data_IF_402672810446
#
_entry.id   IF_402672810446
#
_cell.length_a   1.000
_cell.length_b   1.000
_cell.length_c   1.000
_cell.angle_alpha   90.00
_cell.angle_beta   90.00
_cell.angle_gamma   90.00
#
_symmetry.space_group_name_H-M   'P 1'
#
loop_
_entity.id
_entity.type
_entity.pdbx_description
1 polymer ?
#
# COMPACT_ATOMS: atom_id res chain seq x y z
N UNK A 1 1.21 37.63 -8.28
CA UNK A 1 1.77 37.88 -6.63
C UNK A 1 1.30 39.00 -6.09
N UNK A 2 1.55 40.36 -6.46
CA UNK A 2 1.19 41.40 -5.86
C UNK A 2 -0.25 41.59 -5.61
N UNK A 3 -1.16 40.96 -6.28
CA UNK A 3 -2.70 41.05 -5.62
C UNK A 3 -3.10 39.85 -4.57
N UNK A 4 -1.98 38.92 -4.13
CA UNK A 4 -2.61 38.11 -2.88
C UNK A 4 -1.61 38.69 -1.79
N UNK A 5 -0.37 39.39 -1.98
CA UNK A 5 -0.13 40.46 -0.88
C UNK A 5 -1.13 41.40 -0.46
N UNK A 6 -1.67 41.84 -1.32
CA UNK A 6 -2.92 42.91 -1.26
C UNK A 6 -3.95 42.70 -0.61
N UNK A 7 -4.75 41.08 -0.23
CA UNK A 7 -5.32 40.28 0.45
C UNK A 7 -6.61 40.02 -1.18
N UNK A 8 -6.28 40.18 -2.27
CA UNK A 8 -7.56 40.36 -3.17
C UNK A 8 -7.28 38.56 -3.57
N UNK A 9 -7.54 37.95 -2.42
CA UNK A 9 -7.56 36.18 -3.13
C UNK A 9 -8.25 35.80 -4.78
N UNK A 10 -9.09 35.97 -4.51
CA UNK A 10 -10.35 35.60 -5.70
C UNK A 10 -9.71 36.44 -6.59
N UNK A 11 -8.80 37.51 -7.15
CA UNK A 11 -8.54 38.10 -8.08
C UNK A 11 -7.28 37.03 -8.83
N UNK A 12 -6.24 37.02 -7.48
CA UNK A 12 -4.86 36.13 -7.58
C UNK A 12 -5.41 34.92 -8.27
N UNK A 13 -6.78 34.23 -7.95
CA UNK A 13 -6.83 32.57 -8.34
C UNK A 13 -7.15 33.10 -9.92
N UNK A 14 -7.86 34.07 -10.19
CA UNK A 14 -8.56 34.27 -11.74
C UNK A 14 -7.22 34.69 -12.53
N UNK A 15 -6.33 35.31 -12.11
CA UNK A 15 -4.80 35.70 -12.54
C UNK A 15 -4.20 34.45 -12.99
N UNK A 16 -4.14 33.32 -11.96
CA UNK A 16 -3.42 32.12 -12.00
C UNK A 16 -3.87 31.20 -13.03
N UNK A 17 -5.37 31.22 -13.55
CA UNK A 17 -6.20 30.97 -14.34
C UNK A 17 -5.26 30.46 -15.95
N UNK A 18 -4.78 32.11 -15.95
CA UNK A 18 -4.06 32.00 -17.34
C UNK A 18 -2.57 31.31 -17.41
N UNK A 19 -1.71 31.22 -16.17
CA UNK A 19 -0.50 30.40 -15.75
C UNK A 19 -0.15 29.39 -16.78
N UNK A 20 0.20 29.18 -17.67
CA UNK A 20 0.48 27.93 -18.15
C UNK A 20 1.25 27.13 -17.77
N UNK A 21 2.27 27.62 -16.82
CA UNK A 21 3.12 26.42 -16.42
C UNK A 21 2.37 26.08 -14.96
N UNK A 22 2.11 24.87 -14.90
CA UNK A 22 1.72 23.72 -13.74
C UNK A 22 2.79 24.30 -12.83
N UNK A 23 4.25 23.68 -12.77
CA UNK A 23 5.60 24.00 -11.62
C UNK A 23 5.26 25.50 -11.19
N UNK A 24 4.71 26.46 -11.75
CA UNK A 24 4.73 27.87 -10.89
C UNK A 24 3.41 28.49 -10.43
N UNK A 25 2.30 28.02 -11.20
CA UNK A 25 0.79 27.59 -10.75
C UNK A 25 0.71 27.16 -9.54
N UNK A 26 0.70 25.43 -9.47
CA UNK A 26 0.31 24.90 -8.77
C UNK A 26 1.07 25.30 -6.80
N UNK A 27 2.37 25.45 -6.36
CA UNK A 27 2.88 26.11 -5.38
C UNK A 27 2.19 27.45 -4.94
N UNK A 28 1.62 28.21 -5.92
CA UNK A 28 0.83 29.26 -5.65
C UNK A 28 -0.25 29.04 -5.26
N UNK A 29 -1.26 28.64 -5.80
CA UNK A 29 -2.49 27.89 -5.00
C UNK A 29 -2.59 27.26 -3.77
N UNK A 30 -1.71 26.88 -3.37
CA UNK A 30 -1.45 26.02 -2.42
C UNK A 30 -0.76 27.53 -1.17
N UNK A 31 -0.25 28.16 -1.80
CA UNK A 31 -0.11 29.54 -0.99
C UNK A 31 -1.51 30.06 -0.44
N UNK A 32 -1.94 30.13 -1.74
CA UNK A 32 -3.42 30.79 -1.65
C UNK A 32 -4.41 29.83 -0.66
N UNK A 33 -4.60 28.62 -0.30
CA UNK A 33 -5.18 27.96 0.68
C UNK A 33 -6.24 26.71 -0.73
N UNK A 34 -5.79 26.73 -2.15
CA UNK A 34 -6.18 26.45 -2.93
C UNK A 34 -5.99 25.00 -3.42
N UNK A 35 -6.12 23.99 -2.22
CA UNK A 35 -5.49 22.25 -2.36
C UNK A 35 -6.17 21.82 -3.17
N UNK A 36 -7.14 21.67 -3.31
CA UNK A 36 -8.21 20.69 -4.22
C UNK A 36 -7.83 21.58 -5.33
N UNK A 37 -8.14 22.65 -5.82
CA UNK A 37 -7.41 22.95 -7.07
C UNK A 37 -6.10 22.80 -7.49
N UNK A 38 -5.19 22.70 -6.77
CA UNK A 38 -3.50 22.96 -6.85
C UNK A 38 -3.68 21.64 -7.17
N UNK A 39 -4.26 20.73 -6.65
CA UNK A 39 -4.28 19.02 -7.36
C UNK A 39 -4.79 18.86 -7.93
N UNK A 40 -6.16 19.02 -8.33
CA UNK A 40 -6.57 18.83 -10.00
C UNK A 40 -5.52 19.11 -10.87
N UNK A 41 -4.52 20.53 -10.93
CA UNK A 41 -4.16 21.34 -11.81
C UNK A 41 -2.15 20.28 -11.65
N UNK A 42 -2.25 19.60 -10.56
CA UNK A 42 -0.92 18.99 -10.46
C UNK A 42 -1.55 17.59 -11.66
N UNK A 43 -2.06 17.07 -11.20
CA UNK A 43 -2.79 15.63 -12.00
C UNK A 43 -2.94 15.75 -13.29
N UNK A 44 -3.64 16.79 -13.43
CA UNK A 44 -3.81 17.37 -14.72
C UNK A 44 -2.20 17.75 -16.08
N UNK A 45 -1.08 18.12 -14.63
CA UNK A 45 0.20 18.53 -15.54
C UNK A 45 0.66 17.03 -15.89
N UNK A 46 0.35 15.74 -15.47
CA UNK A 46 1.12 14.26 -15.69
C UNK A 46 2.00 14.71 -14.89
N UNK A 47 3.03 15.75 -13.74
CA UNK A 47 4.07 15.56 -13.06
C UNK A 47 3.52 14.64 -11.94
N UNK A 48 3.99 13.18 -11.67
CA UNK A 48 4.01 13.20 -10.38
C UNK A 48 5.44 13.47 -9.34
N UNK A 49 5.85 14.29 -9.51
CA UNK A 49 6.60 15.02 -8.72
C UNK A 49 5.91 15.87 -7.68
N UNK A 50 4.92 16.81 -8.75
CA UNK A 50 4.54 18.08 -8.46
C UNK A 50 3.09 17.22 -7.72
N UNK A 51 2.29 16.12 -8.38
CA UNK A 51 1.27 15.77 -7.34
C UNK A 51 1.83 15.32 -6.17
N UNK A 52 2.87 14.91 -6.16
CA UNK A 52 3.81 14.46 -4.53
C UNK A 52 3.95 15.79 -3.27
N UNK A 53 4.34 16.62 -4.15
CA UNK A 53 4.37 18.18 -3.33
C UNK A 53 2.78 18.73 -3.08
N UNK A 54 2.15 18.63 -3.60
CA UNK A 54 0.92 18.96 -3.32
C UNK A 54 0.13 17.98 -2.59
N UNK A 55 0.02 16.44 -2.05
CA UNK A 55 -0.01 15.40 -1.60
C UNK A 55 0.35 15.48 -0.14
N UNK A 56 2.01 15.86 0.15
CA UNK A 56 2.69 16.18 1.07
C UNK A 56 2.11 17.46 1.95
N UNK A 57 1.99 18.17 1.19
CA UNK A 57 1.55 19.64 1.68
C UNK A 57 0.23 19.30 2.07
N UNK A 58 -0.96 19.12 1.66
CA UNK A 58 -2.42 19.02 1.77
C UNK A 58 -2.44 18.26 3.24
N UNK A 59 -1.71 16.98 3.05
CA UNK A 59 -1.60 15.54 4.38
C UNK A 59 -1.29 16.59 5.48
N UNK A 60 -0.07 18.06 5.96
CA UNK A 60 0.46 18.48 6.78
C UNK A 60 -0.35 19.27 7.03
N UNK A 61 -1.65 20.39 6.13
CA UNK A 61 -2.42 21.62 6.71
C UNK A 61 -3.51 20.91 6.81
N UNK A 62 -3.99 19.81 6.00
CA UNK A 62 -5.81 18.92 6.31
C UNK A 62 -5.93 18.37 7.96
N UNK A 63 -7.02 18.36 8.41
CA UNK A 63 -7.45 17.04 8.79
C UNK A 63 -7.17 15.90 8.33
N UNK A 64 -6.47 15.02 9.28
CA UNK A 64 -6.54 13.45 8.49
C UNK A 64 -7.58 13.16 7.30
N UNK A 65 -9.08 12.92 8.14
CA UNK A 65 -10.21 12.27 7.39
C UNK A 65 -10.37 13.41 5.87
N UNK A 66 -10.36 14.73 6.19
CA UNK A 66 -10.55 15.88 5.38
C UNK A 66 -9.57 15.48 3.88
N UNK A 67 -8.37 15.54 4.04
CA UNK A 67 -7.58 14.73 3.48
C UNK A 67 -7.72 13.73 3.09
N UNK A 68 -8.51 12.80 3.02
CA UNK A 68 -8.47 11.44 2.67
C UNK A 68 -9.89 11.40 1.85
N UNK A 69 -10.92 12.45 1.98
CA UNK A 69 -12.05 12.68 1.59
C UNK A 69 -11.31 13.19 0.08
N UNK A 70 -10.33 14.31 0.26
CA UNK A 70 -10.12 14.99 -0.70
C UNK A 70 -8.98 14.22 -1.72
N UNK A 71 -8.20 13.34 -1.32
CA UNK A 71 -7.30 12.57 -2.25
C UNK A 71 -7.97 11.46 -3.18
N UNK A 72 -9.26 11.13 -2.63
CA UNK A 72 -10.41 9.70 -3.20
C UNK A 72 -10.99 10.42 -4.59
N UNK A 73 -11.31 11.92 -4.46
CA UNK A 73 -11.64 12.15 -5.46
C UNK A 73 -11.21 12.69 -6.91
N UNK A 74 -9.55 12.20 -6.65
CA UNK A 74 -8.72 11.86 -7.84
C UNK A 74 -7.63 10.95 -7.60
N UNK A 75 -8.37 10.03 -8.57
CA UNK A 75 -7.82 8.43 -8.80
C UNK A 75 -6.19 8.57 -8.70
N UNK A 76 -5.48 9.40 -9.50
CA UNK A 76 -3.71 9.11 -9.47
C UNK A 76 -3.64 9.66 -7.93
N UNK A 77 -4.19 10.91 -8.00
CA UNK A 77 -3.30 11.36 -6.39
C UNK A 77 -3.62 10.39 -5.84
N UNK A 78 -4.52 9.16 -5.10
CA UNK A 78 -4.84 8.14 -4.49
C UNK A 78 -4.36 7.46 -4.72
N UNK A 79 -3.61 6.77 -5.86
CA UNK A 79 -3.10 5.54 -6.04
C UNK A 79 -1.39 6.11 -5.77
N UNK A 80 -1.10 7.58 -6.37
CA UNK A 80 -0.11 7.71 -5.46
C UNK A 80 0.08 7.76 -4.59
N UNK A 81 -0.65 8.53 -3.57
CA UNK A 81 -0.39 8.38 -1.97
C UNK A 81 -0.13 7.03 -1.50
N UNK A 82 -1.26 5.62 -2.08
CA UNK A 82 -0.89 4.34 -1.86
C UNK A 82 0.46 3.73 -2.01
N UNK A 83 0.94 4.37 -3.30
CA UNK A 83 1.92 3.98 -2.99
C UNK A 83 3.33 4.59 -2.42
N UNK A 84 2.81 6.12 -1.62
CA UNK A 84 3.72 6.67 -0.71
C UNK A 84 3.65 5.75 0.68
N UNK A 85 2.38 5.38 0.86
CA UNK A 85 1.91 5.04 2.14
C UNK A 85 2.52 3.61 2.25
N UNK A 86 2.94 2.75 1.44
CA UNK A 86 3.30 1.08 1.28
C UNK A 86 5.30 1.58 1.07
N UNK A 87 5.70 2.21 1.03
CA UNK A 87 7.16 3.10 1.39
C UNK A 87 7.47 3.46 2.58
N UNK A 88 6.69 4.24 3.06
CA UNK A 88 6.66 5.05 4.40
C UNK A 88 6.03 4.44 5.26
N UNK A 89 5.04 4.32 5.38
CA UNK A 89 4.10 4.33 6.69
C UNK A 89 3.05 2.81 6.13
N UNK A 90 3.45 1.74 6.82
CA UNK A 90 2.84 0.23 6.51
C UNK A 90 1.31 0.69 7.28
N UNK A 91 1.17 1.28 8.34
CA UNK A 91 -0.10 1.21 9.28
C UNK A 91 -1.14 2.11 8.33
N UNK A 92 -0.78 3.57 7.84
CA UNK A 92 -1.26 3.90 6.94
C UNK A 92 -2.17 3.31 5.58
N UNK A 93 -1.14 2.93 4.98
CA UNK A 93 -1.80 1.67 3.90
C UNK A 93 -3.14 0.75 4.57
N UNK A 94 -2.52 0.19 5.84
CA UNK A 94 -3.87 -0.57 5.92
C UNK A 94 -4.98 -0.15 6.15
N UNK A 95 -4.79 0.82 6.95
CA UNK A 95 -5.88 1.83 7.13
C UNK A 95 -6.78 2.11 5.65
N UNK A 96 -6.01 2.52 4.98
CA UNK A 96 -6.40 2.80 3.48
C UNK A 96 -7.31 2.11 2.61
N UNK A 97 -6.64 0.47 2.83
CA UNK A 97 -7.52 -0.45 2.35
C UNK A 97 -8.52 -1.16 3.25
N UNK A 98 -8.30 -0.80 4.30
CA UNK A 98 -9.53 -1.08 5.18
C UNK A 98 -11.23 -0.34 4.67
N UNK A 99 -10.74 1.13 4.67
CA UNK A 99 -11.50 2.43 4.13
C UNK A 99 -11.84 1.79 2.99
N UNK A 100 -11.64 1.37 2.16
CA UNK A 100 -11.86 1.56 0.57
C UNK A 100 -12.63 -0.29 0.10
N UNK A 101 -12.13 -1.00 1.44
CA UNK A 101 -12.74 -2.20 1.37
C UNK A 101 -12.05 -3.70 0.22
N UNK A 102 -10.74 -2.41 0.06
CA UNK A 102 -9.86 -3.09 -0.50
C UNK A 102 -9.54 -4.39 -0.17
N UNK A 103 -10.13 -5.77 -0.25
CA UNK A 103 -9.82 -6.95 0.60
C UNK A 103 -8.46 -7.78 -0.06
N UNK A 104 -8.19 -7.41 -0.98
CA UNK A 104 -7.18 -7.57 -1.92
C UNK A 104 -5.96 -7.14 -1.40
N UNK A 105 -5.49 -5.94 -1.33
CA UNK A 105 -4.70 -4.99 -0.86
C UNK A 105 -4.72 -5.06 0.74
N UNK A 106 -5.47 -5.70 1.42
CA UNK A 106 -5.53 -6.05 2.68
C UNK A 106 -4.86 -7.41 3.33
N UNK A 107 -5.03 -8.24 1.85
CA UNK A 107 -4.65 -9.79 2.14
C UNK A 107 -2.93 -9.71 1.69
N UNK A 108 -2.95 -8.47 0.73
CA UNK A 108 -1.20 -8.34 -0.01
C UNK A 108 -0.52 -8.27 1.73
N UNK A 109 -0.96 -7.01 2.64
CA UNK A 109 -0.73 -6.89 3.72
C UNK A 109 -0.16 -7.80 4.37
N UNK A 110 -1.06 -8.72 4.40
CA UNK A 110 -0.39 -9.78 5.09
C UNK A 110 0.29 -11.09 4.94
N UNK A 111 -0.18 -11.05 3.49
CA UNK A 111 0.74 -12.06 2.92
C UNK A 111 2.51 -11.57 3.35
N UNK A 112 3.09 -9.81 2.96
CA UNK A 112 3.97 -9.17 3.24
C UNK A 112 4.44 -9.64 4.77
N UNK A 113 3.56 -9.47 5.48
CA UNK A 113 3.89 -10.20 7.65
C UNK A 113 4.41 -11.47 7.55
N UNK A 114 3.53 -12.74 6.88
CA UNK A 114 4.25 -13.79 6.66
C UNK A 114 5.15 -13.91 6.37
N UNK A 115 5.69 -13.20 5.22
CA UNK A 115 7.43 -13.23 4.53
C UNK A 115 7.98 -12.18 5.68
N UNK A 116 7.89 -11.47 6.29
CA UNK A 116 8.93 -10.83 6.83
C UNK A 116 8.77 -11.47 8.03
N UNK A 117 8.24 -12.06 8.49
CA UNK A 117 8.60 -13.04 9.86
C UNK A 117 9.39 -14.42 9.67
N UNK A 118 9.98 -14.67 10.70
CA UNK A 118 10.66 -16.16 11.10
C UNK A 118 10.05 -17.09 11.78
N UNK A 119 8.67 -16.61 12.84
CA UNK A 119 8.47 -18.20 13.65
C UNK A 119 7.28 -18.50 12.70
N UNK A 120 7.36 -19.76 12.37
CA UNK A 120 6.25 -20.68 11.85
C UNK A 120 4.68 -20.40 12.62
N UNK A 121 4.06 -20.22 14.05
CA UNK A 121 3.26 -19.56 14.71
C UNK A 121 2.61 -17.87 13.73
N UNK A 122 3.41 -16.97 13.80
CA UNK A 122 3.00 -15.90 13.82
C UNK A 122 2.80 -15.86 11.79
N UNK A 123 3.86 -17.05 11.31
CA UNK A 123 3.36 -17.10 10.10
C UNK A 123 1.99 -17.48 9.01
N UNK A 124 1.52 -18.39 10.21
CA UNK A 124 0.23 -19.16 10.43
C UNK A 124 -0.74 -18.04 10.35
N UNK A 125 -0.50 -17.41 11.75
CA UNK A 125 -1.38 -16.47 11.58
C UNK A 125 -1.88 -15.15 10.65
N UNK A 126 -0.77 -14.60 10.15
CA UNK A 126 -0.41 -13.93 9.25
C UNK A 126 -1.44 -14.66 7.66
N UNK A 127 -1.07 -15.72 7.35
CA UNK A 127 -1.79 -16.54 6.26
C UNK A 127 -3.67 -16.41 6.44
N UNK A 128 -3.68 -17.17 7.62
CA UNK A 128 -5.10 -17.02 8.12
C UNK A 128 -5.98 -15.58 7.93
N UNK A 129 -4.89 -14.65 8.53
CA UNK A 129 -5.95 -13.11 8.07
C UNK A 129 -5.86 -12.84 6.81
N UNK A 130 -4.40 -13.18 6.09
CA UNK A 130 -5.00 -12.85 4.70
C UNK A 130 -5.96 -13.83 3.61
N UNK A 131 -6.33 -15.13 4.15
CA UNK A 131 -7.78 -16.16 3.72
C UNK A 131 -8.26 -15.48 4.13
N UNK A 132 -9.07 -14.99 5.19
CA UNK A 132 -10.28 -14.76 5.44
C UNK A 132 -10.24 -12.92 4.53
N UNK A 133 -9.36 -11.66 4.27
CA UNK A 133 -9.49 -10.78 3.47
C UNK A 133 -10.03 -11.75 2.21
N UNK A 134 -9.02 -12.73 1.49
CA UNK A 134 -9.45 -12.86 0.42
C UNK A 134 -10.92 -13.95 0.15
N UNK A 135 -11.56 -14.26 1.26
CA UNK A 135 -12.26 -15.10 1.32
C UNK A 135 -13.54 -13.51 1.36
N UNK A 136 -13.46 -12.83 1.91
CA UNK A 136 -14.21 -11.56 2.00
C UNK A 136 -14.29 -10.88 0.61
N UNK A 137 -13.34 -11.32 0.20
CA UNK A 137 -13.20 -10.38 -1.82
C UNK A 137 -13.57 -11.37 -2.81
N UNK A 138 -14.07 -12.60 -2.11
CA UNK A 138 -14.39 -13.74 -2.78
C UNK A 138 -13.59 -14.01 -4.08
N UNK A 139 -12.19 -14.02 -3.79
CA UNK A 139 -11.04 -14.67 -4.12
C UNK A 139 -10.68 -16.08 -3.58
N UNK A 140 -11.42 -17.03 -4.80
CA UNK A 140 -11.15 -18.64 -4.43
C UNK A 140 -9.80 -19.23 -4.24
N UNK A 141 -9.22 -18.64 -5.47
CA UNK A 141 -7.93 -19.32 -5.85
C UNK A 141 -6.86 -18.27 -4.55
N UNK A 142 -6.72 -17.19 -3.99
CA UNK A 142 -5.94 -16.70 -2.62
C UNK A 142 -6.53 -17.58 -1.85
N UNK A 143 -7.48 -17.66 -1.51
CA UNK A 143 -7.80 -18.84 -0.30
C UNK A 143 -7.54 -20.55 -0.40
N UNK A 144 -6.82 -20.74 -1.36
CA UNK A 144 -6.06 -21.83 -1.45
C UNK A 144 -4.81 -21.66 -1.65
N UNK A 145 -4.47 -21.02 -2.29
CA UNK A 145 -2.65 -20.72 -2.00
C UNK A 145 -2.52 -20.42 -0.65
N UNK A 146 -3.45 -19.56 -0.02
CA UNK A 146 -3.11 -18.94 2.16
C UNK A 146 -3.08 -20.50 2.59
N UNK A 147 -4.13 -21.74 2.36
CA UNK A 147 -4.20 -22.65 2.79
C UNK A 147 -3.78 -23.51 2.22
N UNK A 148 -2.70 -24.18 1.09
CA UNK A 148 -1.59 -24.79 0.98
C UNK A 148 -0.53 -24.01 1.05
N UNK A 149 -0.20 -23.14 1.64
CA UNK A 149 1.35 -22.21 2.62
C UNK A 149 1.30 -22.84 3.51
N UNK A 150 0.32 -22.46 4.39
CA UNK A 150 -0.65 -22.78 5.89
C UNK A 150 -0.04 -24.47 6.21
N UNK A 151 -0.65 -25.68 5.03
CA UNK A 151 -0.13 -26.95 5.23
C UNK A 151 1.34 -26.86 4.67
N UNK A 152 1.83 -26.40 4.26
CA UNK A 152 4.06 -26.41 3.84
C UNK A 152 4.00 -26.08 4.96
N UNK A 153 3.84 -24.77 5.47
CA UNK A 153 4.22 -24.30 6.76
C UNK A 153 4.22 -25.27 7.78
N UNK A 154 3.62 -25.58 7.77
CA UNK A 154 3.31 -26.70 9.27
C UNK A 154 4.29 -27.69 8.82
N UNK A 155 3.70 -28.63 7.87
CA UNK A 155 5.23 -29.73 7.67
C UNK A 155 6.30 -29.93 8.11
N UNK A 156 6.96 -28.37 7.02
CA UNK A 156 8.32 -28.03 7.76
C UNK A 156 8.85 -27.36 8.99
N UNK A 157 7.62 -26.61 9.95
CA UNK A 157 7.92 -26.95 11.17
C UNK A 157 8.12 -28.55 11.55
N UNK A 158 7.72 -29.03 11.55
CA UNK A 158 7.18 -30.04 12.11
C UNK A 158 8.55 -31.41 11.22
N UNK A 159 9.51 -30.94 10.61
CA UNK A 159 10.59 -31.10 9.83
C UNK A 159 11.87 -30.98 10.55
N UNK A 160 11.67 -29.52 10.58
CA UNK A 160 12.56 -28.24 11.77
C UNK A 160 12.83 -29.10 13.02
N UNK A 161 11.62 -29.45 13.60
CA UNK A 161 11.67 -30.57 14.95
C UNK A 161 12.69 -31.53 14.58
N UNK A 162 12.29 -32.39 13.61
CA UNK A 162 12.42 -33.45 13.67
C UNK A 162 14.51 -33.75 12.98
N UNK A 163 14.87 -33.09 12.09
CA UNK A 163 15.99 -33.27 11.67
C UNK A 163 17.06 -31.94 12.43
N UNK A 164 16.10 -31.30 12.88
CA UNK A 164 17.16 -30.23 13.91
C UNK A 164 17.68 -28.92 12.12
N UNK A 165 17.33 -29.02 11.27
CA UNK A 165 17.42 -28.49 10.82
C UNK A 165 16.58 -27.32 9.90
N UNK A 166 17.06 -26.20 9.35
CA UNK A 166 15.83 -25.03 8.73
C UNK A 166 15.51 -26.16 7.37
N UNK A 167 13.78 -25.70 7.66
CA UNK A 167 12.82 -26.28 6.66
C UNK A 167 11.77 -25.11 6.38
N UNK A 168 11.41 -24.39 7.19
CA UNK A 168 10.47 -22.81 7.40
C UNK A 168 11.20 -21.98 6.32
N UNK A 169 10.20 -21.85 4.78
CA UNK A 169 10.02 -20.51 4.22
C UNK A 169 11.15 -21.23 2.91
N UNK A 170 11.39 -22.50 2.66
CA UNK A 170 11.42 -22.98 1.48
C UNK A 170 10.65 -23.23 0.71
N UNK A 171 10.30 -23.23 -0.39
CA UNK A 171 9.54 -23.64 -1.88
C UNK A 171 9.04 -25.03 -1.29
N UNK A 172 8.13 -25.49 -1.78
CA UNK A 172 7.53 -27.22 -2.04
C UNK A 172 8.81 -28.13 -2.52
N UNK A 173 8.88 -27.34 -3.84
CA UNK A 173 9.73 -28.14 -4.50
C UNK A 173 11.73 -28.04 -4.10
N UNK A 174 11.94 -27.07 -3.37
CA UNK A 174 13.24 -26.63 -2.25
C UNK A 174 13.07 -27.99 -1.24
N UNK A 175 11.86 -27.90 -0.58
CA UNK A 175 11.54 -28.83 0.54
C UNK A 175 11.49 -30.11 -0.10
N UNK A 176 10.94 -30.72 -1.09
CA UNK A 176 10.94 -32.08 -1.50
C UNK A 176 12.36 -32.46 -1.85
N UNK A 177 12.87 -31.70 -2.57
CA UNK A 177 14.77 -31.77 -2.56
C UNK A 177 15.56 -32.03 -1.36
N UNK A 178 15.52 -31.82 -0.42
CA UNK A 178 16.35 -31.32 0.46
C UNK A 178 16.04 -32.42 1.12
N UNK A 179 14.51 -33.29 1.74
CA UNK A 179 14.10 -34.59 1.74
C UNK A 179 14.61 -35.47 1.12
N UNK A 180 14.79 -35.73 -0.22
CA UNK A 180 15.60 -37.12 -0.92
C UNK A 180 16.85 -36.51 -0.75
N UNK A 181 17.91 -35.44 -0.50
CA UNK A 181 18.91 -35.37 -0.48
C UNK A 181 19.32 -35.97 1.08
N UNK A 182 18.18 -36.32 1.81
CA UNK A 182 18.21 -36.87 3.14
C UNK A 182 18.20 -38.62 3.03
N UNK A 183 17.15 -38.66 1.75
CA UNK A 183 16.73 -40.23 1.90
C UNK A 183 15.24 -40.12 2.09
N UNK A 184 14.60 -39.58 2.70
CA UNK A 184 13.08 -39.45 2.66
C UNK A 184 12.10 -40.08 1.58
N UNK A 185 12.63 -40.84 0.53
CA UNK A 185 11.64 -41.05 -0.24
C UNK A 185 10.42 -41.06 0.06
N UNK A 186 9.99 -41.72 1.19
CA UNK A 186 8.47 -41.60 1.51
C UNK A 186 7.93 -40.11 2.09
N UNK A 187 8.33 -39.43 2.21
CA UNK A 187 8.22 -38.30 2.84
C UNK A 187 7.93 -36.96 1.81
N UNK A 188 9.03 -37.51 1.06
CA UNK A 188 9.11 -36.69 -0.42
C UNK A 188 8.10 -36.26 -1.47
#
# INVERSE_FOLDING_TARGET
MKAAEKGRKALAIKILEYETHSKLQVPLLLTLGEGPTALLKATASGDTDLVYIVLLHLKEKMGKHEFELTIRSFPLAHALYIKYCASHNREALRKVYVQEDDFTGQAATHIRDAIDQTNPGSVEASLISARECYKKGKNELGVSICEEARKLCKQQSSLQETYGQSFVGLSLHDTVKKLLEHGEVKLA
#
